data_IF_499169925608
#
_entry.id   IF_499169925608
#
_cell.length_a   1.000
_cell.length_b   1.000
_cell.length_c   1.000
_cell.angle_alpha   90.00
_cell.angle_beta   90.00
_cell.angle_gamma   90.00
#
_symmetry.space_group_name_H-M   'P 1'
#
loop_
_entity.id
_entity.type
_entity.pdbx_description
1 polymer ?
#
# COMPACT_ATOMS: atom_id res chain seq x y z
N UNK A 1 19.35 0.70 1.04
CA UNK A 1 17.96 1.37 0.18
C UNK A 1 17.31 0.15 -0.97
N UNK A 2 16.14 -0.44 -0.76
CA UNK A 2 15.62 -1.24 -1.05
C UNK A 2 15.16 -0.62 -1.87
N UNK A 3 14.88 -1.55 -3.01
CA UNK A 3 14.03 -0.83 -4.31
C UNK A 3 12.72 -0.06 -4.36
N UNK A 4 11.93 -1.03 -3.46
CA UNK A 4 10.59 -0.01 -3.16
C UNK A 4 10.37 0.79 -2.30
N UNK A 5 11.87 1.68 -1.43
CA UNK A 5 11.65 2.74 -0.96
C UNK A 5 11.50 4.37 -1.60
N UNK A 6 12.02 3.52 -3.59
CA UNK A 6 11.79 4.45 -4.86
C UNK A 6 10.49 4.85 -5.10
N UNK A 7 9.70 3.96 -4.41
CA UNK A 7 8.23 3.96 -5.11
C UNK A 7 7.13 4.87 -4.66
N UNK A 8 7.25 6.07 -5.59
CA UNK A 8 6.38 6.94 -5.12
C UNK A 8 4.30 7.24 -5.11
N UNK A 9 3.91 6.98 -3.11
CA UNK A 9 2.92 7.40 -3.39
C UNK A 9 2.35 8.58 -3.48
N UNK A 10 0.91 8.31 -3.67
CA UNK A 10 -0.04 9.74 -3.72
C UNK A 10 -0.29 10.28 -2.58
N UNK A 11 -0.92 10.95 -1.93
CA UNK A 11 -1.78 11.46 -0.94
C UNK A 11 -2.64 10.55 -0.67
N UNK A 12 -3.37 10.20 0.44
CA UNK A 12 -4.32 9.07 0.62
C UNK A 12 -5.53 9.39 0.09
N UNK A 13 -6.56 8.90 -0.94
CA UNK A 13 -7.18 9.11 -1.62
C UNK A 13 -8.64 9.19 -0.93
N UNK A 14 -8.57 9.04 0.21
CA UNK A 14 -10.01 9.49 1.30
C UNK A 14 -9.20 10.53 2.15
N UNK A 15 -8.74 10.73 2.53
CA UNK A 15 -8.48 12.11 3.43
C UNK A 15 -7.23 13.58 2.98
N UNK A 16 -6.11 13.11 1.79
CA UNK A 16 -5.47 13.47 1.14
C UNK A 16 -4.18 13.47 2.63
N UNK A 17 -4.37 12.57 3.36
CA UNK A 17 -3.18 12.24 4.52
C UNK A 17 -2.14 11.53 4.05
N UNK A 18 -1.08 11.45 4.48
CA UNK A 18 0.44 11.10 3.72
C UNK A 18 -0.10 9.60 3.86
N UNK A 19 0.19 8.87 2.79
CA UNK A 19 0.21 7.11 2.37
C UNK A 19 1.57 6.63 2.65
N UNK A 20 1.68 5.71 3.50
CA UNK A 20 2.78 4.51 3.51
C UNK A 20 2.88 3.62 3.13
N UNK A 21 4.17 3.44 2.45
CA UNK A 21 4.18 1.60 2.24
C UNK A 21 4.44 0.72 3.25
N UNK A 22 4.02 0.07 3.87
CA UNK A 22 4.21 -1.23 4.81
C UNK A 22 4.58 -2.61 3.99
N UNK A 23 5.62 -3.62 4.72
CA UNK A 23 6.18 -4.86 4.50
C UNK A 23 5.74 -5.57 5.41
N UNK A 24 4.82 -6.39 5.38
CA UNK A 24 4.73 -7.35 6.34
C UNK A 24 5.66 -8.56 6.51
N UNK A 25 6.78 -8.23 7.76
CA UNK A 25 7.00 -9.71 7.60
C UNK A 25 7.55 -10.53 6.34
N UNK A 26 8.14 -9.83 5.41
CA UNK A 26 8.57 -10.36 4.65
C UNK A 26 7.75 -11.52 3.11
N UNK A 27 6.34 -11.18 3.36
CA UNK A 27 5.36 -12.11 2.69
C UNK A 27 4.42 -11.17 1.72
N UNK A 28 4.35 -9.74 2.50
CA UNK A 28 2.99 -8.81 1.43
C UNK A 28 3.47 -7.53 1.86
N UNK A 29 2.73 -6.87 0.76
CA UNK A 29 2.90 -5.39 1.03
C UNK A 29 1.40 -4.85 0.62
N UNK A 30 1.17 -3.58 1.63
CA UNK A 30 0.16 -2.73 1.66
C UNK A 30 0.55 -1.62 1.78
N UNK A 31 0.03 -0.60 1.37
CA UNK A 31 0.02 1.01 1.29
C UNK A 31 -0.99 1.43 2.31
N UNK A 32 -0.75 2.41 3.66
CA UNK A 32 -2.02 2.57 4.63
C UNK A 32 -1.91 4.00 4.84
N UNK A 33 -2.93 4.97 5.17
CA UNK A 33 -3.00 6.20 6.31
C UNK A 33 -2.68 5.75 7.54
N UNK A 34 -2.37 6.39 8.04
CA UNK A 34 -2.53 6.19 9.52
C UNK A 34 -3.25 7.48 9.86
N UNK A 35 -4.02 8.14 9.46
CA UNK A 35 -4.87 9.63 9.91
C UNK A 35 -6.62 9.24 9.73
N UNK A 36 -6.83 7.98 8.66
CA UNK A 36 -7.88 7.65 8.24
C UNK A 36 -8.08 6.37 8.46
N UNK A 37 -7.14 5.06 8.15
CA UNK A 37 -7.04 4.33 8.42
C UNK A 37 -7.37 3.41 6.87
N UNK A 38 -7.39 4.11 5.80
CA UNK A 38 -7.48 3.47 4.59
C UNK A 38 -6.20 2.77 4.52
N UNK A 39 -6.42 1.73 4.06
CA UNK A 39 -5.06 0.42 3.19
C UNK A 39 -5.91 -0.26 2.34
N UNK A 40 -4.30 -0.68 1.01
CA UNK A 40 -4.90 -1.43 0.50
C UNK A 40 -5.22 -2.80 0.83
N UNK A 41 -5.41 -3.91 -0.10
CA UNK A 41 -5.31 -4.75 0.01
C UNK A 41 -3.75 -5.60 0.11
N UNK A 42 -3.64 -6.23 0.87
CA UNK A 42 -2.38 -7.30 1.08
C UNK A 42 -1.46 -7.91 0.15
N UNK A 43 -0.82 -7.76 -0.71
CA UNK A 43 0.00 -7.84 -1.84
C UNK A 43 1.02 -8.93 -1.45
N UNK A 44 0.36 -10.35 -1.64
CA UNK A 44 1.35 -11.32 -1.50
C UNK A 44 2.22 -12.02 -2.14
N UNK A 45 3.32 -11.85 -1.94
CA UNK A 45 4.87 -12.88 -2.64
C UNK A 45 5.53 -13.78 -1.98
N UNK A 46 5.93 -14.69 -2.47
CA UNK A 46 6.50 -15.64 -2.10
C UNK A 46 8.34 -15.91 -1.87
N UNK A 47 8.52 -15.06 -3.00
CA UNK A 47 9.83 -15.08 -3.70
C UNK A 47 10.93 -13.71 -3.46
N UNK A 48 11.93 -13.40 -3.32
CA UNK A 48 12.53 -12.47 -3.54
C UNK A 48 12.13 -11.33 -4.54
N UNK A 49 12.53 -12.20 -6.10
CA UNK A 49 12.27 -11.66 -7.15
C UNK A 49 10.78 -10.83 -6.98
N UNK A 50 9.89 -11.44 -6.41
CA UNK A 50 8.33 -10.80 -6.72
C UNK A 50 7.63 -9.85 -5.30
N UNK A 51 9.18 -9.53 -4.24
CA UNK A 51 9.15 -8.63 -3.20
C UNK A 51 8.86 -6.85 -4.06
N UNK A 52 9.54 -6.68 -5.49
CA UNK A 52 9.62 -5.75 -5.78
C UNK A 52 8.15 -5.58 -6.59
N UNK A 53 7.87 -6.71 -7.22
CA UNK A 53 6.47 -6.45 -8.20
C UNK A 53 5.09 -6.15 -7.38
N UNK A 54 5.46 -6.72 -6.07
CA UNK A 54 3.87 -7.05 -4.56
C UNK A 54 4.06 -5.57 -4.36
N UNK A 55 5.13 -4.49 -4.23
CA UNK A 55 5.37 -3.49 -3.76
C UNK A 55 4.80 -2.18 -4.51
N UNK A 56 5.29 -2.67 -5.97
CA UNK A 56 4.53 -1.59 -6.85
C UNK A 56 2.96 -2.00 -7.49
N UNK A 57 2.51 -3.35 -6.88
CA UNK A 57 0.76 -3.32 -7.17
C UNK A 57 0.68 -2.39 -5.81
N UNK A 58 0.75 -2.76 -4.84
CA UNK A 58 0.07 -2.07 -3.88
C UNK A 58 0.70 -0.57 -3.76
N UNK A 59 1.39 0.26 -4.16
CA UNK A 59 1.05 1.86 -4.43
C UNK A 59 0.34 1.88 -5.77
N UNK A 60 0.35 0.83 -7.13
CA UNK A 60 -0.85 1.31 -7.79
C UNK A 60 -2.20 1.12 -7.52
N UNK A 61 -2.28 0.13 -6.36
CA UNK A 61 -4.12 -0.02 -5.94
C UNK A 61 -4.00 1.41 -5.10
N UNK A 62 -2.81 1.62 -4.11
CA UNK A 62 -3.10 3.64 -3.53
C UNK A 62 -3.77 4.37 -4.39
N UNK A 63 -2.67 4.53 -5.72
CA UNK A 63 -2.41 5.84 -6.11
C UNK A 63 -3.86 5.79 -7.74
N UNK A 64 -4.74 4.63 -6.98
CA UNK A 64 -5.77 4.47 -8.26
C UNK A 64 -6.74 4.75 -7.48
N UNK A 65 -6.35 4.85 -6.07
CA UNK A 65 -7.81 4.95 -5.42
C UNK A 65 -8.60 3.94 -4.50
N UNK A 66 -7.96 2.50 -4.96
CA UNK A 66 -8.74 1.20 -4.44
C UNK A 66 -7.99 0.79 -3.14
N UNK A 67 -8.66 1.43 -1.71
CA UNK A 67 -8.38 1.41 -0.57
C UNK A 67 -9.43 0.77 -0.02
N UNK A 68 -9.04 -0.23 0.61
CA UNK A 68 -10.51 -0.43 2.08
C UNK A 68 -10.39 0.60 3.11
N UNK A 69 -11.28 0.69 3.58
CA UNK A 69 -12.11 1.66 4.57
C UNK A 69 -12.52 1.16 5.83
N UNK A 70 -12.39 1.00 7.02
CA UNK A 70 -13.26 0.37 8.19
C UNK A 70 -14.57 1.51 8.37
N UNK A 71 -14.89 1.95 7.65
CA UNK A 71 -16.45 2.93 7.49
C UNK A 71 -17.31 1.72 6.95
N UNK A 72 -18.26 0.97 8.18
CA UNK A 72 -19.46 0.22 7.45
C UNK A 72 -20.09 1.20 6.97
N UNK A 73 -21.00 0.87 5.64
CA UNK A 73 -21.23 1.76 4.48
C UNK A 73 -21.26 2.88 3.95
N UNK A 74 -20.31 3.08 2.48
CA UNK A 74 -20.95 4.05 1.50
C UNK A 74 -21.88 3.11 0.84
#
# INVERSE_FOLDING_TARGET
MELYEQIELQECPICGGAGLMEEENGWCFYAACLDCGAHTAEIRYERDAERLDAAQRAAHLWNIGKVLTDTPND
#
